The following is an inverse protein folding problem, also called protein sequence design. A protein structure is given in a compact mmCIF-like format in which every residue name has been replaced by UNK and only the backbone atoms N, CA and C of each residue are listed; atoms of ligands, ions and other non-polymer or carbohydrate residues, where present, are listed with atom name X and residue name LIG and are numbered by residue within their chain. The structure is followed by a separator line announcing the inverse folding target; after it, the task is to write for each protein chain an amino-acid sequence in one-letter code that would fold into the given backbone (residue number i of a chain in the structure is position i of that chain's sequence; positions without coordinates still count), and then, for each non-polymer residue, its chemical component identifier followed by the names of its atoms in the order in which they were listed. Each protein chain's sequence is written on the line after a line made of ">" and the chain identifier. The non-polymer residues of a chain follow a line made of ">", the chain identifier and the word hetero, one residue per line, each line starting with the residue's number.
data_IF_773281284692
#
_entry.id   IF_773281284692
#
_cell.length_a   1.000
_cell.length_b   1.000
_cell.length_c   1.000
_cell.angle_alpha   90.00
_cell.angle_beta   90.00
_cell.angle_gamma   90.00
#
_symmetry.space_group_name_H-M   'P 1'
#
loop_
_entity.id
_entity.type
_entity.pdbx_description
1 polymer ?
#
# COMPACT_ATOMS: atom_id res chain seq x y z
N UNK A 1 -8.30 6.36 30.01
CA UNK A 1 -6.30 6.08 30.08
C UNK A 1 -5.76 7.27 30.35
N UNK A 2 -4.40 7.19 30.72
CA UNK A 2 -3.45 8.33 31.03
C UNK A 2 -3.03 8.65 29.81
N UNK A 3 -3.03 10.17 30.21
CA UNK A 3 -2.12 11.30 28.75
C UNK A 3 -0.55 10.71 28.51
N UNK A 4 0.73 10.00 29.52
CA UNK A 4 1.44 9.27 29.45
C UNK A 4 1.17 8.56 28.54
N UNK A 5 0.55 7.23 28.27
CA UNK A 5 0.24 5.95 27.91
C UNK A 5 -0.12 6.36 26.27
N UNK A 6 -1.03 7.46 26.26
CA UNK A 6 -1.28 8.35 24.70
C UNK A 6 0.57 8.76 24.45
N UNK A 7 1.01 9.20 25.17
CA UNK A 7 2.62 9.77 24.05
C UNK A 7 3.67 8.93 24.34
N UNK A 8 3.20 7.51 25.01
CA UNK A 8 4.23 6.48 24.74
C UNK A 8 3.77 5.44 23.65
N UNK A 9 2.26 5.50 23.28
CA UNK A 9 1.95 4.71 22.29
C UNK A 9 1.95 5.34 20.80
N UNK A 10 2.67 6.70 20.73
CA UNK A 10 2.71 7.71 19.65
C UNK A 10 4.60 7.84 19.65
N UNK A 11 5.32 7.45 20.53
CA UNK A 11 6.56 7.08 20.31
C UNK A 11 6.78 6.08 20.15
N UNK A 12 6.27 4.70 20.38
CA UNK A 12 6.73 3.23 19.77
C UNK A 12 6.82 3.52 18.09
N UNK A 13 8.03 3.23 18.43
CA UNK A 13 8.77 2.56 16.87
C UNK A 13 7.82 1.32 16.59
N UNK A 14 7.58 0.82 15.63
CA UNK A 14 6.76 -0.32 14.89
C UNK A 14 8.32 -1.39 15.18
N UNK A 15 9.73 -1.32 15.30
CA UNK A 15 10.26 -1.92 15.80
C UNK A 15 10.55 -2.30 17.68
N UNK A 16 9.48 -1.51 18.00
CA UNK A 16 9.73 -1.93 19.56
C UNK A 16 8.68 -2.78 20.10
N UNK A 17 7.54 -3.48 18.85
CA UNK A 17 6.39 -4.08 19.10
C UNK A 17 7.34 -5.43 19.18
N UNK A 18 6.95 -5.95 20.83
CA UNK A 18 7.61 -7.45 21.05
C UNK A 18 6.90 -8.62 20.10
N UNK A 19 5.87 -8.54 19.67
CA UNK A 19 5.39 -9.31 18.22
C UNK A 19 6.07 -8.99 17.52
N UNK A 20 6.95 -9.01 16.76
CA UNK A 20 7.66 -8.69 15.82
C UNK A 20 8.74 -10.35 16.26
N UNK A 21 8.65 -10.02 17.27
CA UNK A 21 9.71 -11.73 17.52
C UNK A 21 8.94 -12.93 18.11
N UNK A 22 7.75 -12.40 18.05
CA UNK A 22 6.92 -13.47 18.66
C UNK A 22 6.45 -14.68 17.84
N UNK A 23 6.71 -16.05 17.77
CA UNK A 23 6.60 -16.62 16.43
C UNK A 23 5.02 -16.91 16.38
N UNK A 24 4.25 -16.54 16.81
CA UNK A 24 3.04 -17.10 16.73
C UNK A 24 1.54 -16.75 15.89
N UNK A 25 2.27 -15.04 15.44
CA UNK A 25 1.23 -14.61 14.40
C UNK A 25 1.91 -14.57 12.98
N UNK A 26 2.15 -15.01 12.17
CA UNK A 26 2.55 -14.54 10.36
C UNK A 26 1.99 -13.89 9.84
N UNK A 27 1.75 -12.52 9.34
CA UNK A 27 0.67 -11.85 8.48
C UNK A 27 1.72 -12.36 7.07
N UNK A 28 0.24 -12.47 6.68
CA UNK A 28 0.05 -13.54 4.78
C UNK A 28 -0.99 -12.94 4.77
N UNK A 29 -0.59 -12.32 3.31
CA UNK A 29 -1.60 -11.97 2.25
C UNK A 29 -2.06 -13.27 1.88
N UNK A 30 -1.43 -14.02 0.93
CA UNK A 30 -2.07 -15.60 0.48
C UNK A 30 -2.53 -16.29 1.49
N UNK A 31 -2.01 -16.46 2.66
CA UNK A 31 -1.90 -17.97 3.54
C UNK A 31 -2.96 -17.69 4.55
N UNK A 32 -3.76 -18.60 4.98
CA UNK A 32 -4.14 -18.58 6.45
C UNK A 32 -2.91 -18.46 7.39
N UNK A 33 -3.02 -17.57 8.33
CA UNK A 33 -2.27 -17.28 9.52
C UNK A 33 -1.84 -19.02 9.94
N UNK A 34 -2.62 -19.88 10.31
CA UNK A 34 -1.99 -21.04 10.56
C UNK A 34 -0.76 -21.93 9.86
N UNK A 35 -1.21 -21.57 8.37
CA UNK A 35 -0.27 -22.16 7.69
C UNK A 35 0.97 -21.60 7.30
N UNK A 36 1.14 -20.15 7.29
CA UNK A 36 2.29 -19.30 7.00
C UNK A 36 3.02 -19.54 8.13
N UNK A 37 2.61 -19.75 9.69
CA UNK A 37 3.39 -20.50 10.62
C UNK A 37 4.60 -21.15 10.32
N UNK A 38 3.89 -22.32 9.41
CA UNK A 38 4.79 -23.64 9.51
C UNK A 38 5.45 -23.20 7.71
N UNK A 39 5.17 -22.44 7.22
CA UNK A 39 6.26 -21.74 6.26
C UNK A 39 7.84 -21.49 6.43
N UNK A 40 8.85 -21.71 6.02
CA UNK A 40 10.03 -21.12 5.93
C UNK A 40 10.18 -19.79 5.17
N UNK A 41 11.26 -18.91 5.44
CA UNK A 41 12.11 -17.95 4.69
C UNK A 41 12.05 -18.07 3.19
N UNK A 42 12.50 -19.51 3.15
CA UNK A 42 12.99 -19.84 1.64
C UNK A 42 11.69 -19.82 0.93
N UNK A 43 10.54 -20.59 1.16
CA UNK A 43 9.41 -20.82 0.60
C UNK A 43 8.87 -19.52 0.24
N UNK A 44 8.44 -18.69 1.35
CA UNK A 44 8.31 -17.14 0.62
C UNK A 44 9.18 -16.47 -0.03
N UNK A 45 10.54 -16.47 -0.50
CA UNK A 45 11.11 -15.95 -0.84
C UNK A 45 10.98 -16.17 -2.64
N UNK A 46 11.17 -18.21 -2.52
CA UNK A 46 11.04 -18.64 -3.86
C UNK A 46 9.90 -18.12 -4.67
N UNK A 47 8.50 -17.89 -3.75
CA UNK A 47 7.00 -17.56 -3.92
C UNK A 47 7.28 -16.37 -4.56
N UNK A 48 7.46 -15.61 -4.32
CA UNK A 48 8.09 -13.97 -4.34
C UNK A 48 8.66 -13.78 -5.74
N UNK A 49 9.83 -14.08 -5.94
CA UNK A 49 10.72 -14.35 -7.36
C UNK A 49 9.94 -15.02 -7.91
N UNK A 50 9.37 -16.15 -8.12
CA UNK A 50 8.81 -16.66 -8.78
C UNK A 50 6.95 -15.85 -9.56
N UNK A 51 6.90 -14.78 -8.68
CA UNK A 51 5.82 -13.92 -8.82
C UNK A 51 6.53 -12.64 -9.86
N UNK A 52 7.71 -12.36 -9.24
CA UNK A 52 8.46 -11.30 -10.09
C UNK A 52 8.87 -11.96 -11.26
N UNK A 53 9.27 -13.02 -12.01
CA UNK A 53 9.68 -13.57 -12.91
C UNK A 53 8.47 -13.14 -13.74
N UNK A 54 7.43 -14.11 -13.38
CA UNK A 54 6.00 -13.70 -14.17
C UNK A 54 5.46 -12.39 -14.53
N UNK A 55 5.06 -11.70 -13.44
CA UNK A 55 5.35 -9.41 -13.56
C UNK A 55 6.18 -9.71 -14.92
N UNK A 56 7.00 -10.03 -14.99
CA UNK A 56 8.55 -9.82 -15.58
C UNK A 56 8.41 -9.76 -17.35
N UNK A 57 7.29 -10.64 -17.47
CA UNK A 57 6.52 -11.78 -18.29
C UNK A 57 5.70 -10.41 -19.50
N UNK A 58 4.96 -9.62 -18.44
CA UNK A 58 3.81 -8.66 -18.77
C UNK A 58 4.90 -7.19 -18.23
N UNK A 59 5.18 -7.11 -17.67
CA UNK A 59 5.97 -5.70 -17.68
C UNK A 59 7.74 -5.92 -17.78
N UNK A 60 8.22 -5.67 -18.22
CA UNK A 60 9.75 -5.55 -18.47
C UNK A 60 10.50 -4.86 -17.14
N UNK A 61 9.72 -3.79 -16.72
CA UNK A 61 9.93 -2.96 -16.01
C UNK A 61 10.31 -3.18 -14.45
N UNK A 62 9.68 -4.41 -14.29
CA UNK A 62 9.90 -5.14 -13.20
C UNK A 62 11.70 -5.46 -12.72
N UNK A 63 12.15 -5.65 -14.02
CA UNK A 63 14.00 -6.22 -13.97
C UNK A 63 14.88 -5.62 -12.55
N UNK A 64 14.42 -4.20 -12.55
CA UNK A 64 14.97 -3.14 -11.68
C UNK A 64 15.35 -3.95 -10.49
N UNK A 65 14.07 -4.58 -9.77
CA UNK A 65 13.80 -4.95 -8.72
C UNK A 65 14.67 -6.28 -8.57
N UNK A 66 15.05 -7.33 -9.20
CA UNK A 66 15.06 -8.57 -9.07
C UNK A 66 16.44 -8.44 -8.09
N UNK A 67 17.19 -7.91 -8.57
CA UNK A 67 18.70 -7.33 -7.75
C UNK A 67 18.89 -6.62 -6.14
N UNK A 68 17.27 -6.19 -6.20
CA UNK A 68 17.08 -5.21 -5.06
C UNK A 68 16.65 -6.69 -3.77
N UNK A 69 15.10 -5.78 -4.00
CA UNK A 69 14.05 -6.08 -2.89
C UNK A 69 14.07 -7.87 -3.16
N UNK A 70 14.31 -8.38 -4.30
CA UNK A 70 14.21 -9.73 -4.61
C UNK A 70 15.66 -10.64 -4.66
N UNK A 71 16.37 -9.64 -4.41
CA UNK A 71 17.73 -10.70 -4.73
C UNK A 71 18.23 -11.64 -3.18
N UNK A 72 19.22 -12.62 -3.67
CA UNK A 72 19.38 -13.42 -2.57
C UNK A 72 19.80 -12.84 -0.64
N UNK A 73 20.34 -11.69 -1.08
CA UNK A 73 20.87 -11.13 -0.29
C UNK A 73 19.85 -10.22 0.76
N UNK A 74 18.38 -10.20 0.00
CA UNK A 74 17.28 -9.99 0.72
C UNK A 74 16.45 -10.80 1.54
N UNK A 75 17.04 -12.35 1.51
CA UNK A 75 16.88 -12.99 2.47
C UNK A 75 17.32 -12.46 4.12
N UNK A 76 18.65 -11.69 3.91
CA UNK A 76 19.44 -12.11 5.44
C UNK A 76 18.54 -10.43 5.98
N UNK A 77 18.65 -9.32 5.54
CA UNK A 77 18.43 -8.24 5.11
C UNK A 77 17.03 -8.10 6.57
N UNK A 78 17.15 -7.99 8.01
CA UNK A 78 16.63 -8.27 8.88
C UNK A 78 16.28 -5.93 9.20
N UNK A 79 15.16 -5.74 8.76
CA UNK A 79 14.65 -4.07 8.86
C UNK A 79 14.83 -3.60 10.24
N UNK A 80 14.38 -3.75 11.42
CA UNK A 80 14.59 -3.69 12.71
C UNK A 80 16.28 -3.55 13.35
N UNK A 81 17.31 -3.84 12.42
CA UNK A 81 18.52 -3.71 13.33
C UNK A 81 19.51 -2.64 12.13
N UNK A 82 18.51 -2.72 11.05
CA UNK A 82 19.11 -1.17 10.02
C UNK A 82 19.67 -0.35 10.47
N UNK A 83 20.01 0.32 9.43
CA UNK A 83 20.39 2.03 9.81
C UNK A 83 19.24 2.79 9.49
N UNK A 84 19.03 3.93 9.90
CA UNK A 84 17.79 4.96 9.42
C UNK A 84 17.70 5.16 7.63
N UNK A 85 19.27 5.14 7.34
CA UNK A 85 19.33 5.37 6.12
C UNK A 85 19.24 4.21 5.07
N UNK A 86 19.68 3.46 5.07
CA UNK A 86 18.95 2.33 5.04
C UNK A 86 17.88 1.78 4.84
N UNK A 87 17.32 1.76 5.63
CA UNK A 87 15.57 1.70 5.69
C UNK A 87 14.69 3.01 5.19
N UNK A 88 15.55 4.08 4.98
CA UNK A 88 14.63 5.27 4.11
C UNK A 88 14.90 4.70 2.25
N UNK A 89 16.37 4.30 2.14
CA UNK A 89 16.23 3.43 0.73
C UNK A 89 15.51 2.02 0.46
N UNK A 90 15.51 1.36 1.56
CA UNK A 90 14.06 0.17 1.87
C UNK A 90 13.14 0.69 0.87
N UNK A 91 12.43 1.72 1.66
CA UNK A 91 11.20 2.66 1.71
C UNK A 91 10.91 3.28 0.29
N UNK A 92 11.78 3.88 -0.42
CA UNK A 92 11.94 4.33 -1.12
C UNK A 92 11.64 3.00 -2.47
N UNK A 93 12.57 2.63 -2.32
CA UNK A 93 12.72 0.95 -3.00
C UNK A 93 11.01 0.23 -3.23
N UNK A 94 10.45 0.09 -2.22
CA UNK A 94 9.11 -0.98 -1.99
C UNK A 94 8.13 0.45 -2.20
N UNK A 95 8.10 1.76 -2.05
CA UNK A 95 7.45 2.55 -2.68
C UNK A 95 7.18 2.47 -4.17
N UNK A 96 8.09 2.53 -4.76
CA UNK A 96 8.59 2.56 -5.98
C UNK A 96 7.79 1.25 -6.72
N UNK A 97 8.39 0.38 -6.22
CA UNK A 97 7.55 -1.47 -6.48
C UNK A 97 5.98 -1.12 -6.75
N UNK A 98 6.06 -1.05 -5.42
CA UNK A 98 4.41 -0.74 -5.13
C UNK A 98 3.33 0.04 -6.17
N UNK A 99 4.11 1.16 -6.29
CA UNK A 99 3.57 2.00 -7.26
C UNK A 99 3.49 1.78 -8.80
N UNK A 100 4.58 0.84 -9.25
CA UNK A 100 4.61 0.00 -10.85
C UNK A 100 3.24 -1.02 -10.50
N UNK A 101 3.60 -1.68 -9.29
CA UNK A 101 2.51 -2.83 -9.11
C UNK A 101 0.92 -2.74 -8.98
N UNK A 102 0.95 -1.64 -8.85
CA UNK A 102 -0.77 -1.32 -8.73
C UNK A 102 -1.62 -1.55 -9.80
N UNK A 103 -1.23 -1.20 -11.27
CA UNK A 103 -1.79 -1.74 -12.70
C UNK A 103 -1.78 -2.86 -12.76
N UNK A 104 -1.23 -3.90 -12.39
CA UNK A 104 -1.42 -5.30 -12.03
C UNK A 104 -2.05 -5.96 -10.87
N UNK A 105 -2.12 -5.09 -9.53
CA UNK A 105 -2.41 -5.47 -8.53
C UNK A 105 -3.54 -6.87 -8.56
N UNK A 106 -4.27 -7.03 -9.01
CA UNK A 106 -5.20 -8.72 -9.48
C UNK A 106 -4.90 -9.40 -9.93
N UNK A 107 -3.66 -9.54 -10.30
CA UNK A 107 -2.95 -10.90 -11.10
C UNK A 107 -2.32 -11.58 -9.33
N UNK A 108 -2.37 -12.89 -9.96
CA UNK A 108 -1.61 -13.60 -8.88
C UNK A 108 -0.48 -13.24 -8.92
N UNK A 109 0.73 -13.46 -9.96
CA UNK A 109 1.68 -13.09 -9.57
C UNK A 109 1.93 -11.50 -8.39
N UNK A 110 1.55 -10.61 -8.57
CA UNK A 110 1.72 -9.51 -7.78
C UNK A 110 1.02 -9.54 -6.71
N UNK A 111 0.47 -10.73 -6.09
CA UNK A 111 0.44 -11.17 -4.80
C UNK A 111 1.36 -11.92 -4.02
N UNK A 112 1.80 -12.56 -4.98
CA UNK A 112 2.94 -13.53 -4.73
C UNK A 112 3.94 -12.32 -4.56
N UNK A 113 4.45 -11.62 -4.87
CA UNK A 113 5.59 -10.18 -4.97
C UNK A 113 5.39 -10.24 -3.23
N UNK A 114 3.81 -9.35 -3.31
CA UNK A 114 3.29 -8.57 -2.11
C UNK A 114 3.52 -9.51 -0.69
N UNK A 115 3.05 -10.75 -1.01
CA UNK A 115 3.93 -11.88 0.60
C UNK A 115 5.06 -11.72 0.52
N UNK A 116 5.85 -12.19 -0.45
CA UNK A 116 7.65 -11.84 -0.07
C UNK A 116 7.55 -10.53 0.65
N UNK A 117 7.16 -9.15 0.13
CA UNK A 117 7.61 -7.96 0.44
C UNK A 117 6.66 -7.70 2.03
N UNK A 118 5.78 -8.72 2.86
CA UNK A 118 4.65 -8.39 3.66
C UNK A 118 5.86 -9.81 4.63
N UNK A 119 6.20 -10.32 4.40
CA UNK A 119 6.97 -10.82 5.45
C UNK A 119 8.32 -10.69 5.44
N UNK A 120 9.02 -10.69 4.28
CA UNK A 120 10.50 -9.73 4.55
C UNK A 120 10.66 -8.19 5.25
N UNK A 121 9.65 -7.57 4.49
CA UNK A 121 10.21 -6.17 4.63
C UNK A 121 9.10 -5.54 5.51
N UNK A 122 8.04 -5.95 5.92
CA UNK A 122 6.81 -5.85 6.78
C UNK A 122 6.08 -4.54 6.43
N UNK A 123 5.77 -4.57 5.06
CA UNK A 123 4.93 -3.39 4.41
C UNK A 123 4.15 -2.84 4.68
N UNK A 124 3.37 -4.15 5.51
CA UNK A 124 2.26 -3.46 6.77
C UNK A 124 2.00 -2.73 8.07
N UNK A 125 3.24 -2.74 7.89
CA UNK A 125 3.99 -1.94 8.90
C UNK A 125 4.28 -0.95 9.05
N UNK A 126 5.38 -0.35 7.95
CA UNK A 126 6.48 0.32 7.80
C UNK A 126 5.95 1.55 6.43
N UNK A 127 5.50 0.74 5.30
CA UNK A 127 4.79 1.38 4.53
C UNK A 127 3.56 1.51 3.93
N UNK A 128 2.45 1.47 4.91
CA UNK A 128 0.93 1.43 5.09
C UNK A 128 0.71 2.43 4.01
N UNK A 129 0.92 3.39 3.92
CA UNK A 129 0.46 4.74 2.76
C UNK A 129 1.03 4.13 1.10
N UNK A 130 1.96 3.82 1.17
CA UNK A 130 2.58 2.63 0.04
C UNK A 130 1.48 1.48 -0.60
N UNK A 131 1.20 0.99 0.34
CA UNK A 131 0.02 -0.25 0.07
C UNK A 131 -1.21 -0.04 -0.31
N UNK A 132 -1.62 1.32 0.57
CA UNK A 132 -3.08 1.10 0.31
C UNK A 132 -3.21 2.26 -1.09
N UNK A 133 -1.85 2.72 -1.30
CA UNK A 133 -2.09 3.52 -2.46
C UNK A 133 -1.89 2.68 -3.83
N UNK A 134 -1.32 1.19 -3.57
CA UNK A 134 -1.52 0.27 -4.47
C UNK A 134 -2.85 -0.52 -4.50
N UNK A 135 -3.26 -0.32 -3.29
CA UNK A 135 -4.46 -1.52 -3.48
C UNK A 135 -6.08 -0.72 -3.34
N UNK A 136 -5.59 0.40 -2.89
CA UNK A 136 -7.24 1.04 -3.22
C UNK A 136 -8.18 1.27 -4.35
N UNK A 137 -7.18 1.54 -5.09
CA UNK A 137 -7.92 1.53 -6.57
C UNK A 137 -8.94 0.17 -6.50
N UNK A 138 -8.80 -0.78 -6.40
CA UNK A 138 -9.23 -2.21 -5.89
C UNK A 138 -10.21 -2.75 -4.74
N UNK A 139 -10.92 -1.26 -3.93
CA UNK A 139 -11.20 -1.29 -3.16
C UNK A 139 -12.75 -1.90 -2.32
N UNK A 140 -13.12 -2.32 -3.81
CA UNK A 140 -14.44 -3.15 -3.79
C UNK A 140 -14.15 -5.13 -3.70
N UNK A 141 -13.06 -5.07 -4.02
CA UNK A 141 -12.45 -6.72 -3.79
C UNK A 141 -12.00 -7.24 -2.84
N UNK A 142 -12.12 -8.76 -2.53
CA UNK A 142 -11.56 -9.65 -1.55
C UNK A 142 -10.01 -9.03 -1.15
N UNK A 143 -9.74 -9.13 -2.27
CA UNK A 143 -7.75 -9.00 -2.48
C UNK A 143 -7.54 -7.41 -1.29
N UNK A 144 -8.34 -6.72 -1.33
CA UNK A 144 -8.67 -5.46 -0.64
C UNK A 144 -8.51 -5.40 0.73
N UNK A 145 -9.76 -6.55 0.81
CA UNK A 145 -9.85 -6.41 1.92
C UNK A 145 -9.08 -7.11 2.80
N UNK A 146 -8.36 -8.34 2.02
CA UNK A 146 -7.17 -9.24 2.63
C UNK A 146 -6.16 -8.19 3.00
N UNK A 147 -5.42 -7.32 2.52
CA UNK A 147 -4.56 -6.07 2.56
C UNK A 147 -5.02 -5.78 4.02
N UNK A 148 -6.60 -5.05 4.33
CA UNK A 148 -6.78 -4.28 5.45
C UNK A 148 -6.45 -5.29 6.48
N UNK A 149 -6.73 -6.62 6.23
CA UNK A 149 -6.62 -7.71 7.11
C UNK A 149 -5.20 -7.57 8.22
N UNK A 150 -4.69 -6.87 7.11
CA UNK A 150 -2.37 -7.14 7.95
C UNK A 150 -2.27 -6.06 7.79
N UNK A 151 -3.17 -4.41 8.24
CA UNK A 151 -3.12 -3.32 8.42
C UNK A 151 -3.32 -3.33 10.05
N UNK A 152 -2.50 -2.69 11.21
CA UNK A 152 -3.15 -2.11 12.40
C UNK A 152 -3.78 -1.05 12.38
N UNK A 153 -4.73 -1.24 12.10
CA UNK A 153 -5.71 0.45 12.28
C UNK A 153 -6.37 0.77 13.47
N UNK A 154 -5.72 0.19 14.69
CA UNK A 154 -6.52 0.67 15.67
C UNK A 154 -6.82 1.74 16.56
N UNK A 155 -5.14 2.30 16.13
CA UNK A 155 -5.49 3.77 16.92
C UNK A 155 -6.36 4.71 16.47
N UNK A 156 -7.02 4.93 16.96
CA UNK A 156 -7.98 6.23 16.43
C UNK A 156 -7.94 7.40 16.36
N UNK A 157 -6.58 7.66 16.17
CA UNK A 157 -5.97 9.40 15.94
C UNK A 157 -5.56 8.97 13.83
N UNK A 158 -5.21 7.60 13.98
CA UNK A 158 -4.61 7.07 12.75
C UNK A 158 -5.58 7.73 11.74
N UNK A 159 -4.99 8.03 10.11
CA UNK A 159 -5.28 8.61 8.76
C UNK A 159 -6.07 7.38 8.67
N UNK A 160 -5.53 6.55 8.42
CA UNK A 160 -6.39 4.66 8.16
C UNK A 160 -7.63 4.34 9.09
N UNK A 161 -8.27 5.07 10.38
CA UNK A 161 -8.60 4.38 11.50
C UNK A 161 -10.11 4.25 10.27
N UNK A 162 -10.52 4.90 9.61
CA UNK A 162 -11.82 4.70 9.08
C UNK A 162 -12.32 3.60 8.69
N UNK A 163 -10.94 2.76 7.94
CA UNK A 163 -11.41 1.54 7.44
C UNK A 163 -11.13 0.44 8.36
N UNK A 164 -11.04 0.98 9.68
CA UNK A 164 -11.71 -0.26 11.04
C UNK A 164 -12.64 -0.80 10.98
N UNK A 165 -13.77 -0.08 10.55
CA UNK A 165 -14.90 -1.22 9.91
C UNK A 165 -15.25 -2.24 8.41
N UNK A 166 -14.57 -2.12 7.95
CA UNK A 166 -14.61 -2.89 6.68
C UNK A 166 -13.51 -3.83 6.95
N UNK A 167 -12.23 -3.42 7.40
CA UNK A 167 -11.26 -5.01 8.22
C UNK A 167 -11.87 -5.57 9.36
N UNK A 168 -12.70 -5.57 10.01
CA UNK A 168 -13.11 -5.52 10.93
C UNK A 168 -14.41 -6.75 10.49
N UNK A 169 -15.20 -6.14 9.80
CA UNK A 169 -15.91 -7.24 9.42
C UNK A 169 -15.67 -7.73 8.06
N UNK A 170 -14.82 -7.93 7.47
CA UNK A 170 -14.03 -8.75 6.64
C UNK A 170 -14.82 -8.46 5.07
N UNK A 171 -15.48 -7.29 4.72
CA UNK A 171 -16.38 -7.06 3.54
C UNK A 171 -15.93 -5.91 3.18
N UNK A 172 -15.45 -5.83 1.45
CA UNK A 172 -15.23 -4.98 1.08
C UNK A 172 -15.64 -3.90 0.87
N UNK A 173 -14.93 -2.37 0.93
CA UNK A 173 -15.33 -1.21 1.12
C UNK A 173 -15.95 -0.54 -0.35
N UNK A 174 -17.21 -0.46 0.45
CA UNK A 174 -17.83 0.57 -0.48
C UNK A 174 -17.71 1.56 -1.41
N UNK A 175 -18.24 1.92 -2.21
CA UNK A 175 -17.64 3.11 -3.12
C UNK A 175 -18.62 4.34 -2.56
N UNK A 176 -19.45 3.93 -1.98
CA UNK A 176 -20.74 5.19 -0.84
C UNK A 176 -19.52 5.73 0.29
N UNK A 177 -19.11 4.52 1.00
CA UNK A 177 -18.36 5.01 2.00
C UNK A 177 -16.81 5.71 1.95
N UNK A 178 -16.33 4.94 0.55
CA UNK A 178 -15.22 5.60 0.05
C UNK A 178 -15.37 7.26 -0.52
N UNK A 179 -16.41 7.82 -1.27
CA UNK A 179 -16.55 8.65 -1.78
C UNK A 179 -16.86 9.78 -0.07
N UNK A 180 -17.86 9.34 0.30
CA UNK A 180 -18.59 9.67 1.61
C UNK A 180 -17.13 10.38 2.17
N UNK A 181 -15.82 9.55 2.91
CA UNK A 181 -14.61 9.83 3.15
C UNK A 181 -14.25 10.79 2.41
N UNK A 182 -13.69 10.47 1.08
CA UNK A 182 -12.96 11.64 0.43
C UNK A 182 -13.65 13.23 0.42
N UNK A 183 -15.00 13.19 0.36
CA UNK A 183 -15.14 15.01 0.26
C UNK A 183 -14.83 15.33 1.96
N UNK A 184 -15.18 14.37 2.98
CA UNK A 184 -15.19 14.85 4.09
C UNK A 184 -13.77 15.03 4.73
N UNK A 185 -12.95 14.42 4.01
CA UNK A 185 -11.47 14.55 4.80
C UNK A 185 -10.21 15.05 3.57
N UNK A 186 -10.34 16.03 3.56
CA UNK A 186 -9.24 16.83 2.86
C UNK A 186 -7.83 16.34 2.69
N UNK A 187 -7.78 15.67 3.83
CA UNK A 187 -6.09 15.13 3.80
C UNK A 187 -6.17 13.85 2.81
N UNK A 188 -7.37 13.20 2.60
CA UNK A 188 -7.39 11.74 2.16
C UNK A 188 -8.18 12.25 1.19
N UNK A 189 -8.39 13.49 0.30
CA UNK A 189 -8.74 13.35 -0.95
C UNK A 189 -7.31 13.99 -1.53
N UNK A 190 -6.26 14.87 -0.95
CA UNK A 190 -4.87 14.62 -1.49
C UNK A 190 -4.12 13.91 -1.57
N UNK A 191 -4.19 12.69 -0.71
CA UNK A 191 -3.84 11.51 -1.12
C UNK A 191 -4.29 10.69 -2.14
N UNK A 192 -5.86 10.94 -2.24
CA UNK A 192 -5.92 10.43 -3.84
C UNK A 192 -5.42 11.20 -4.84
N UNK A 193 -5.25 12.55 -4.90
CA UNK A 193 -4.84 12.88 -6.27
C UNK A 193 -3.30 12.53 -6.03
N UNK A 194 -2.72 12.56 -4.85
CA UNK A 194 -1.29 12.09 -5.03
C UNK A 194 -1.35 10.89 -5.82
N UNK A 195 -1.90 9.96 -6.05
CA UNK A 195 -1.78 8.49 -6.56
C UNK A 195 -1.08 8.70 -8.14
N UNK A 196 -2.14 9.63 -8.71
CA UNK A 196 -1.90 10.13 -10.04
C UNK A 196 -0.38 10.64 -9.63
N UNK A 197 -0.05 11.24 -9.76
CA UNK A 197 1.32 11.63 -9.84
C UNK A 197 2.58 11.02 -9.63
N UNK A 198 2.46 9.90 -8.91
CA UNK A 198 3.36 9.39 -7.89
C UNK A 198 3.24 7.65 -8.92
N UNK A 199 2.02 7.58 -9.82
CA UNK A 199 1.84 6.85 -10.49
C UNK A 199 2.66 6.70 -12.07
N UNK A 200 2.46 8.41 -12.17
CA UNK A 200 3.16 8.54 -13.72
C UNK A 200 4.94 8.88 -13.53
N UNK A 201 4.72 9.41 -12.36
CA UNK A 201 6.13 9.51 -11.67
C UNK A 201 7.28 8.30 -12.17
N UNK A 202 6.62 7.05 -11.15
CA UNK A 202 6.71 5.27 -11.50
C UNK A 202 7.29 5.18 -12.79
N UNK A 203 6.55 5.38 -13.85
CA UNK A 203 6.93 5.12 -14.87
C UNK A 203 7.10 5.82 -16.00
N UNK A 204 7.62 7.32 -15.14
CA UNK A 204 8.15 8.39 -16.10
C UNK A 204 9.80 7.88 -16.89
N UNK A 205 10.40 8.07 -17.94
CA UNK A 205 11.56 7.16 -18.47
C UNK A 205 11.29 5.75 -18.72
N UNK A 206 9.98 5.51 -19.11
CA UNK A 206 9.99 3.94 -19.59
C UNK A 206 8.99 4.41 -20.90
N UNK A 207 9.57 3.50 -21.97
CA UNK A 207 9.15 4.07 -23.62
C UNK A 207 7.86 3.20 -23.45
N UNK A 208 6.72 3.91 -23.15
CA UNK A 208 5.61 3.24 -23.42
C UNK A 208 4.08 4.05 -23.33
N UNK A 209 3.42 4.21 -23.85
CA UNK A 209 1.64 4.68 -22.96
C UNK A 209 1.65 4.37 -22.27
N UNK A 210 1.08 5.37 -20.82
CA UNK A 210 0.69 5.04 -19.77
C UNK A 210 -0.79 4.04 -19.70
N UNK A 211 -0.55 3.55 -20.68
CA UNK A 211 -1.74 2.64 -20.75
C UNK A 211 -2.33 1.92 -20.07
N UNK A 212 -1.46 1.28 -18.88
CA UNK A 212 -1.44 0.59 -17.73
C UNK A 212 -1.60 1.37 -16.90
N UNK A 213 -1.80 2.80 -16.92
CA UNK A 213 -2.26 3.32 -15.67
C UNK A 213 -3.75 3.97 -15.46
N UNK A 214 -4.41 3.42 -16.43
CA UNK A 214 -5.64 3.17 -16.84
C UNK A 214 -6.98 3.46 -15.52
N UNK A 215 -6.57 1.96 -15.08
CA UNK A 215 -7.63 1.74 -13.84
C UNK A 215 -7.21 3.30 -13.06
N UNK A 216 -5.53 3.21 -12.47
CA UNK A 216 -5.39 5.04 -11.60
C UNK A 216 -6.03 5.65 -11.73
N UNK A 217 -6.13 6.28 -13.10
CA UNK A 217 -6.70 7.17 -13.56
C UNK A 217 -8.16 7.10 -13.57
N UNK A 218 -8.68 5.83 -13.68
CA UNK A 218 -10.42 5.95 -13.88
C UNK A 218 -11.04 5.59 -12.16
N UNK A 219 -10.21 5.23 -11.22
CA UNK A 219 -10.05 5.34 -9.56
C UNK A 219 -10.10 7.19 -9.53
N UNK A 220 -9.09 7.47 -9.51
CA UNK A 220 -9.10 8.99 -9.76
C UNK A 220 -10.39 9.72 -10.30
N UNK A 221 -10.69 9.72 -11.24
CA UNK A 221 -11.81 10.54 -11.68
C UNK A 221 -12.64 10.20 -11.11
N UNK A 222 -13.13 8.68 -11.33
CA UNK A 222 -14.34 8.67 -10.52
C UNK A 222 -14.97 8.99 -9.01
N UNK A 223 -13.86 8.74 -8.08
CA UNK A 223 -13.46 9.43 -6.72
C UNK A 223 -14.18 10.67 -6.29
N UNK A 224 -12.75 11.25 -7.22
CA UNK A 224 -12.73 12.97 -7.00
C UNK A 224 -14.32 13.53 -7.85
N UNK A 225 -14.68 13.28 -9.38
CA UNK A 225 -16.05 13.68 -9.36
C UNK A 225 -17.27 13.37 -8.60
N UNK A 226 -17.18 12.06 -8.26
CA UNK A 226 -18.42 11.71 -7.31
C UNK A 226 -18.21 12.70 -5.93
N UNK A 227 -17.05 13.04 -5.66
CA UNK A 227 -16.88 13.77 -4.64
C UNK A 227 -17.12 15.02 -4.33
N UNK A 228 -17.38 15.11 -5.45
CA UNK A 228 -17.17 17.02 -5.84
C UNK A 228 -18.69 16.98 -6.03
N UNK A 229 -19.20 16.31 -6.95
CA UNK A 229 -21.37 15.91 -6.78
C UNK A 229 -21.52 15.67 -5.72
N UNK A 230 -21.18 15.29 -4.39
CA UNK A 230 -21.89 15.04 -3.23
C UNK A 230 -21.17 15.94 -2.40
N UNK A 231 -20.87 17.39 -2.84
CA UNK A 231 -20.86 18.57 -1.85
C UNK A 231 -21.82 19.36 -2.38
N UNK A 232 -22.55 20.18 -0.99
CA UNK A 232 -23.62 21.42 -1.78
C UNK A 232 -22.87 22.57 -2.13
N UNK A 233 -21.11 22.67 -1.89
CA UNK A 233 -20.77 23.71 -2.45
C UNK A 233 -19.05 23.30 -2.05
N UNK A 234 -18.64 23.23 -3.10
CA UNK A 234 -17.27 23.10 -3.61
C UNK A 234 -16.71 24.07 -2.42
N UNK A 235 -15.46 24.01 -1.70
CA UNK A 235 -14.81 24.95 -0.80
C UNK A 235 -13.58 25.14 -1.69
N UNK A 236 -12.94 26.58 -1.11
CA UNK A 236 -12.10 27.20 -2.10
C UNK A 236 -10.91 26.25 -1.56
N UNK A 237 -10.91 25.33 -0.40
CA UNK A 237 -9.77 24.44 0.09
C UNK A 237 -9.95 23.38 -0.81
N UNK A 238 -10.83 22.97 -1.10
CA UNK A 238 -10.98 21.71 -1.98
C UNK A 238 -10.31 22.05 -3.44
N UNK A 239 -10.83 23.13 -3.84
CA UNK A 239 -10.18 23.62 -4.92
C UNK A 239 -8.58 23.84 -5.13
N UNK A 240 -8.07 24.03 -3.44
CA UNK A 240 -7.04 24.54 -3.41
C UNK A 240 -6.11 23.23 -3.50
N UNK A 241 -6.81 22.35 -2.68
CA UNK A 241 -5.88 20.71 -2.82
C UNK A 241 -5.80 20.23 -4.68
N UNK A 242 -6.71 20.40 -5.36
CA UNK A 242 -7.28 20.13 -6.79
C UNK A 242 -6.34 20.54 -7.63
N UNK A 243 -6.42 21.55 -7.28
CA UNK A 243 -5.63 23.00 -8.25
C UNK A 243 -4.14 22.45 -9.04
N UNK A 244 -3.26 21.79 -7.72
CA UNK A 244 -1.61 21.45 -8.21
C UNK A 244 -2.15 20.34 -9.69
N UNK A 245 -2.84 19.59 -9.33
CA UNK A 245 -2.83 17.94 -10.28
C UNK A 245 -3.74 18.54 -11.44
N UNK A 246 -4.65 19.47 -11.43
CA UNK A 246 -5.10 19.72 -12.93
C UNK A 246 -4.29 20.60 -13.49
N UNK A 247 -3.13 21.45 -13.05
CA UNK A 247 -2.28 21.87 -13.86
C UNK A 247 -1.49 21.14 -14.17
N UNK A 248 -1.16 20.20 -13.17
CA UNK A 248 0.16 19.12 -14.33
C UNK A 248 -0.21 17.91 -14.67
N UNK A 249 -1.58 18.09 -15.42
CA UNK A 249 -1.97 16.68 -15.98
C UNK A 249 -2.33 17.13 -17.62
N UNK A 250 -2.90 18.27 -17.61
CA UNK A 250 -3.14 19.32 -19.15
C UNK A 250 -1.40 19.75 -19.24
#
# INVERSE_FOLDING_TARGET
>A
MTSLAHQLRRLALPQSDPNLLTRGEVASLLFDPKDAVSMDRSTFYALGCTGLEELMGIEPAFLEFQDTLFSRASLTLERSVQSREVNEKLDAGVSLFLARLSPYFLLKPAHKCLEWLVHRFHVQLYNVDALLRCSLPFHDTNVFVRVLQLLKLGDAAGRWHWLLGPQKAGVPLSRGALVAHCYSDLSFMDFICSLVTGSVQAYSGRSGSCSQLRVIFSFYASTIVSALAAVDNVSDAMISKLLPFVHKVM
#
